data_IF_166999028893
#
_entry.id   IF_166999028893
#
_cell.length_a   1.000
_cell.length_b   1.000
_cell.length_c   1.000
_cell.angle_alpha   90.00
_cell.angle_beta   90.00
_cell.angle_gamma   90.00
#
_symmetry.space_group_name_H-M   'P 1'
#
loop_
_entity.id
_entity.type
_entity.pdbx_description
1 polymer ?
#
# COMPACT_ATOMS: atom_id res chain seq x y z
N UNK A 1 18.32 -5.36 14.43
CA UNK A 1 17.45 -5.15 15.35
C UNK A 1 17.36 -6.51 15.93
N UNK A 2 16.93 -6.39 16.96
CA UNK A 2 16.97 -7.41 18.32
C UNK A 2 15.42 -8.09 18.17
N UNK A 3 15.91 -9.32 17.30
CA UNK A 3 14.65 -10.40 17.11
C UNK A 3 14.42 -10.80 18.22
N UNK A 4 12.64 -10.74 18.52
CA UNK A 4 11.63 -11.44 19.53
C UNK A 4 11.28 -12.34 19.06
N UNK A 5 11.66 -13.38 17.87
CA UNK A 5 10.96 -14.81 17.57
C UNK A 5 9.95 -14.78 17.57
N UNK A 6 9.21 -13.48 17.70
CA UNK A 6 7.57 -14.28 17.80
C UNK A 6 6.50 -13.96 15.96
N UNK A 7 5.55 -14.63 16.10
CA UNK A 7 4.80 -14.34 15.18
C UNK A 7 3.49 -13.85 15.76
N UNK A 8 3.16 -12.87 14.79
CA UNK A 8 1.87 -11.94 15.00
C UNK A 8 0.71 -12.31 13.81
N UNK A 9 -0.37 -12.38 14.25
CA UNK A 9 -1.84 -12.45 13.62
C UNK A 9 -2.46 -11.53 13.42
N UNK A 10 -3.07 -11.03 13.10
CA UNK A 10 -4.09 -10.15 12.27
C UNK A 10 -5.72 -10.62 11.93
N UNK A 11 -6.90 -10.87 12.45
CA UNK A 11 -7.73 -11.09 11.71
C UNK A 11 -9.17 -9.50 12.42
N UNK A 12 -9.73 -9.47 10.75
CA UNK A 12 -10.71 -8.66 11.20
C UNK A 12 -11.94 -8.82 10.27
N UNK A 13 -12.90 -9.04 10.86
CA UNK A 13 -14.69 -9.41 10.22
C UNK A 13 -15.31 -8.64 9.78
N UNK A 14 -15.80 -8.49 8.12
CA UNK A 14 -16.92 -7.80 7.95
C UNK A 14 -17.79 -7.54 8.99
N UNK A 15 -19.04 -6.79 9.01
CA UNK A 15 -20.32 -6.75 9.82
C UNK A 15 -20.93 -8.06 10.15
N UNK A 16 -21.02 -8.77 11.45
CA UNK A 16 -21.46 -10.04 11.59
C UNK A 16 -22.68 -9.67 12.13
N UNK A 17 -23.47 -10.61 11.80
CA UNK A 17 -25.01 -10.96 12.83
C UNK A 17 -24.41 -11.44 14.32
N UNK A 18 -25.24 -11.42 15.15
CA UNK A 18 -25.21 -11.65 16.36
C UNK A 18 -24.61 -13.03 16.61
N UNK A 19 -25.00 -13.91 15.99
CA UNK A 19 -24.74 -15.56 16.24
C UNK A 19 -23.97 -15.76 15.93
N UNK A 20 -22.82 -15.43 14.70
CA UNK A 20 -21.75 -15.62 14.15
C UNK A 20 -20.56 -14.81 15.03
N UNK A 21 -21.02 -13.48 15.50
CA UNK A 21 -20.24 -13.13 16.41
C UNK A 21 -20.05 -13.61 17.81
N UNK A 22 -21.41 -14.53 18.46
CA UNK A 22 -20.78 -14.96 19.56
C UNK A 22 -19.75 -16.11 18.93
N UNK A 23 -19.86 -17.18 18.06
CA UNK A 23 -19.24 -17.88 17.38
C UNK A 23 -17.85 -17.34 17.28
N UNK A 24 -17.42 -16.54 16.91
CA UNK A 24 -16.42 -15.98 16.58
C UNK A 24 -15.48 -15.43 17.69
N UNK A 25 -16.29 -14.93 18.79
CA UNK A 25 -16.29 -14.95 20.31
C UNK A 25 -15.72 -16.28 20.79
N UNK A 26 -16.58 -17.31 20.86
CA UNK A 26 -15.90 -18.44 21.67
C UNK A 26 -15.03 -19.37 21.13
N UNK A 27 -14.82 -19.07 19.62
CA UNK A 27 -13.92 -20.05 19.11
C UNK A 27 -12.38 -19.18 19.10
N UNK A 28 -12.34 -17.97 19.31
CA UNK A 28 -11.12 -17.34 19.73
C UNK A 28 -10.91 -17.56 21.40
N UNK A 29 -11.68 -17.44 22.12
CA UNK A 29 -11.43 -17.77 23.01
C UNK A 29 -11.04 -19.63 23.39
N UNK A 30 -11.25 -20.23 22.27
CA UNK A 30 -11.03 -21.77 22.26
C UNK A 30 -9.47 -21.97 22.26
N UNK A 31 -9.16 -20.92 20.98
CA UNK A 31 -8.44 -20.63 20.28
C UNK A 31 -6.63 -20.46 21.49
N UNK A 32 -7.39 -19.41 22.11
CA UNK A 32 -6.32 -19.12 23.48
C UNK A 32 -6.14 -19.59 23.91
N UNK A 33 -6.94 -20.70 25.11
CA UNK A 33 -6.46 -21.65 25.99
C UNK A 33 -6.03 -22.60 25.16
N UNK A 34 -6.36 -23.14 23.60
CA UNK A 34 -5.48 -24.30 23.54
C UNK A 34 -4.12 -23.79 23.26
N UNK A 35 -3.71 -22.99 22.93
CA UNK A 35 -2.73 -21.87 22.41
C UNK A 35 -1.79 -22.09 23.83
N UNK A 36 -1.89 -21.18 24.79
CA UNK A 36 -0.90 -21.09 26.13
C UNK A 36 -2.12 -20.60 27.65
N UNK A 37 -1.76 -20.88 28.41
CA UNK A 37 -2.09 -20.26 29.78
C UNK A 37 -2.07 -19.48 29.98
N UNK A 38 -3.23 -18.55 29.55
CA UNK A 38 -3.36 -17.32 30.27
C UNK A 38 -3.06 -17.00 32.12
N UNK A 39 -2.16 -15.92 32.37
CA UNK A 39 -2.18 -15.60 33.68
C UNK A 39 -3.04 -14.56 34.06
N UNK A 40 -2.99 -13.22 32.89
CA UNK A 40 -3.41 -11.81 33.73
C UNK A 40 -4.50 -11.72 32.39
N UNK A 41 -5.07 -10.84 32.45
CA UNK A 41 -5.97 -10.44 31.77
C UNK A 41 -6.02 -8.37 31.84
N UNK A 42 -6.26 -7.77 30.28
CA UNK A 42 -6.51 -6.69 30.35
C UNK A 42 -8.37 -6.25 29.65
N UNK A 43 -8.70 -5.46 30.45
CA UNK A 43 -10.30 -5.03 30.13
C UNK A 43 -10.07 -3.21 29.44
N UNK A 44 -10.42 -2.83 28.23
CA UNK A 44 -9.91 -2.07 27.66
C UNK A 44 -8.83 -1.24 27.82
N UNK A 45 -7.74 -1.95 27.90
CA UNK A 45 -6.35 -1.24 27.99
C UNK A 45 -6.07 -0.58 29.29
N UNK A 46 -6.78 -0.92 30.63
CA UNK A 46 -6.96 -0.64 31.49
C UNK A 46 -5.44 -0.70 32.57
N UNK A 47 -6.00 -1.92 33.37
CA UNK A 47 -5.64 -2.17 34.45
C UNK A 47 -5.52 -3.92 33.94
N UNK A 48 -4.51 -4.16 35.23
CA UNK A 48 -3.71 -5.82 34.82
C UNK A 48 -4.69 -6.61 35.72
N UNK A 49 -5.57 -7.71 35.73
CA UNK A 49 -6.06 -8.34 36.46
C UNK A 49 -5.84 -9.85 36.81
N UNK A 50 -5.70 -10.42 37.26
CA UNK A 50 -5.04 -12.07 37.72
C UNK A 50 -6.60 -12.96 36.95
N UNK A 51 -6.15 -13.66 35.90
CA UNK A 51 -6.88 -14.56 35.31
C UNK A 51 -7.84 -15.37 36.04
N UNK A 52 -8.91 -15.40 35.78
CA UNK A 52 -10.32 -16.29 36.49
C UNK A 52 -10.98 -17.22 34.82
N UNK A 53 -11.13 -18.44 34.90
CA UNK A 53 -11.74 -18.39 33.41
C UNK A 53 -13.89 -18.48 33.78
N UNK A 54 -14.02 -17.94 34.47
CA UNK A 54 -15.49 -17.68 34.88
C UNK A 54 -15.68 -16.18 34.70
N UNK A 55 -14.83 -15.29 35.00
CA UNK A 55 -14.89 -13.84 35.10
C UNK A 55 -14.60 -13.97 33.47
N UNK A 56 -13.76 -13.89 32.78
CA UNK A 56 -13.41 -13.95 31.64
C UNK A 56 -14.43 -14.70 30.85
N UNK A 57 -14.93 -15.41 30.62
CA UNK A 57 -16.02 -16.15 30.21
C UNK A 57 -17.62 -15.07 30.24
N UNK A 58 -17.81 -14.46 31.45
CA UNK A 58 -18.81 -13.58 31.86
C UNK A 58 -18.81 -12.33 31.06
N UNK A 59 -17.75 -12.13 30.60
CA UNK A 59 -17.15 -10.84 30.27
C UNK A 59 -17.31 -10.77 28.56
N UNK A 60 -16.79 -12.13 28.15
CA UNK A 60 -17.04 -12.32 26.79
C UNK A 60 -18.69 -12.65 26.20
N UNK A 61 -19.12 -13.00 27.04
CA UNK A 61 -21.02 -13.10 27.20
C UNK A 61 -21.26 -11.89 27.14
N UNK A 62 -21.23 -10.91 27.67
CA UNK A 62 -22.03 -9.55 27.79
C UNK A 62 -21.14 -8.80 26.90
N UNK A 63 -20.02 -9.08 26.27
CA UNK A 63 -18.95 -8.06 24.73
C UNK A 63 -19.89 -7.75 23.91
N UNK A 64 -20.99 -8.46 23.59
CA UNK A 64 -22.15 -8.47 21.86
C UNK A 64 -22.73 -6.99 22.41
N UNK A 65 -23.33 -6.85 23.79
CA UNK A 65 -23.95 -6.01 23.99
C UNK A 65 -23.44 -4.32 24.18
N UNK A 66 -22.23 -4.25 24.29
CA UNK A 66 -21.28 -3.19 24.43
C UNK A 66 -21.15 -2.52 22.54
N UNK A 67 -20.98 -1.14 22.72
CA UNK A 67 -20.39 -0.55 21.68
C UNK A 67 -18.91 -0.83 21.25
N UNK A 68 -18.12 -0.92 22.33
CA UNK A 68 -16.62 -0.79 22.58
C UNK A 68 -16.32 -2.14 23.47
N UNK A 69 -15.68 -2.67 23.35
CA UNK A 69 -15.48 -3.62 24.12
C UNK A 69 -13.98 -4.53 23.52
N UNK A 70 -12.96 -4.70 24.48
CA UNK A 70 -11.44 -5.10 24.33
C UNK A 70 -11.41 -5.86 25.39
N UNK A 71 -10.79 -7.07 25.15
CA UNK A 71 -9.82 -7.76 26.16
C UNK A 71 -8.69 -8.42 25.39
N UNK A 72 -7.83 -8.76 26.35
CA UNK A 72 -6.31 -8.60 26.28
C UNK A 72 -6.00 -10.02 27.12
N UNK A 73 -5.76 -11.38 26.55
CA UNK A 73 -5.33 -12.26 27.82
C UNK A 73 -3.76 -12.59 27.11
N UNK A 74 -3.17 -12.31 28.13
CA UNK A 74 -1.45 -12.96 28.68
C UNK A 74 -1.09 -13.95 29.14
N UNK A 75 -0.08 -14.54 28.71
CA UNK A 75 1.00 -15.28 30.03
C UNK A 75 1.99 -14.49 30.55
N UNK A 76 2.56 -13.58 29.91
CA UNK A 76 3.69 -12.39 29.52
C UNK A 76 4.58 -12.18 28.92
N UNK A 77 4.16 -13.34 28.02
CA UNK A 77 5.44 -13.75 26.82
C UNK A 77 4.51 -13.88 25.14
N UNK A 78 3.56 -14.72 25.65
CA UNK A 78 2.50 -14.29 24.32
C UNK A 78 1.09 -13.75 24.77
N UNK A 79 0.44 -13.29 23.61
CA UNK A 79 -0.89 -12.35 24.12
C UNK A 79 -1.49 -13.02 22.95
N UNK A 80 -3.08 -12.27 23.06
CA UNK A 80 -4.06 -12.72 22.26
C UNK A 80 -5.06 -11.92 22.65
N UNK A 81 -5.63 -10.67 21.87
CA UNK A 81 -6.87 -9.24 22.11
C UNK A 81 -8.08 -10.00 21.21
N UNK A 82 -9.26 -9.80 21.84
CA UNK A 82 -10.51 -9.79 20.74
C UNK A 82 -10.68 -8.16 21.00
N UNK A 83 -11.17 -7.61 20.12
CA UNK A 83 -11.63 -6.25 20.01
C UNK A 83 -13.43 -6.02 19.19
N UNK A 84 -14.39 -5.90 20.45
CA UNK A 84 -15.99 -6.05 19.25
C UNK A 84 -16.26 -4.36 19.27
N UNK A 85 -16.05 -3.95 18.16
CA UNK A 85 -16.66 -2.68 17.73
C UNK A 85 -17.88 -2.50 16.55
N UNK A 86 -18.89 -2.24 17.33
CA UNK A 86 -20.22 -2.09 16.31
C UNK A 86 -20.50 -3.61 16.22
N UNK A 87 -20.50 -3.94 14.75
CA UNK A 87 -21.17 -5.37 14.28
C UNK A 87 -19.85 -6.18 14.10
N UNK A 88 -17.99 -5.38 14.55
CA UNK A 88 -17.06 -6.49 14.18
C UNK A 88 -16.23 -6.67 14.91
N UNK A 89 -15.67 -7.83 14.51
CA UNK A 89 -14.66 -8.42 15.50
C UNK A 89 -13.17 -8.46 15.15
N UNK A 90 -12.31 -7.70 15.42
CA UNK A 90 -10.96 -7.91 15.32
C UNK A 90 -10.19 -8.48 17.00
N UNK A 91 -9.36 -9.28 15.96
CA UNK A 91 -8.71 -10.11 16.50
C UNK A 91 -7.17 -9.87 16.44
N UNK A 92 -5.95 -10.32 17.53
CA UNK A 92 -5.02 -9.78 17.62
C UNK A 92 -4.23 -11.29 18.34
N UNK A 93 -3.17 -11.67 17.85
CA UNK A 93 -2.63 -12.88 18.22
C UNK A 93 -1.09 -12.71 18.07
N UNK A 94 -0.11 -12.61 19.20
CA UNK A 94 1.08 -12.92 19.05
C UNK A 94 2.13 -13.80 19.93
N UNK A 95 2.18 -14.44 19.42
CA UNK A 95 3.02 -16.13 19.97
C UNK A 95 4.16 -15.85 19.74
N UNK A 96 4.91 -16.55 20.77
CA UNK A 96 6.32 -16.98 20.97
C UNK A 96 6.42 -18.42 19.62
N UNK A 97 7.87 -18.71 19.23
CA UNK A 97 8.39 -19.49 18.56
C UNK A 97 7.84 -20.59 19.16
N UNK A 98 7.78 -20.92 20.16
CA UNK A 98 7.58 -22.68 20.71
C UNK A 98 5.80 -22.44 20.85
N UNK A 99 5.33 -21.91 21.46
CA UNK A 99 3.85 -21.65 20.88
C UNK A 99 3.22 -21.39 19.34
N UNK A 100 4.00 -21.00 18.73
CA UNK A 100 3.22 -20.89 17.70
C UNK A 100 4.07 -22.60 17.03
N UNK A 101 5.19 -23.22 16.67
CA UNK A 101 4.87 -24.17 16.40
C UNK A 101 4.71 -25.71 17.13
N UNK A 102 4.34 -25.43 18.23
CA UNK A 102 2.86 -26.12 18.46
C UNK A 102 1.76 -26.59 18.24
N UNK A 103 1.52 -24.73 18.08
CA UNK A 103 -0.29 -24.80 17.54
C UNK A 103 -0.11 -23.89 16.07
N UNK A 104 0.60 -24.37 14.83
CA UNK A 104 0.75 -23.54 14.16
C UNK A 104 -0.54 -24.16 13.35
N UNK A 105 -0.82 -25.99 12.90
CA UNK A 105 -1.83 -26.06 12.35
C UNK A 105 -3.23 -25.40 12.77
N UNK A 106 -3.31 -25.45 13.99
CA UNK A 106 -4.34 -25.03 14.94
C UNK A 106 -4.87 -23.64 14.43
N UNK A 107 -3.88 -22.49 14.60
CA UNK A 107 -4.10 -20.93 14.36
C UNK A 107 -3.71 -20.68 12.78
N UNK A 108 -3.68 -21.88 11.36
CA UNK A 108 -4.01 -21.79 10.12
C UNK A 108 -5.39 -21.83 10.08
N UNK A 109 -5.71 -22.96 10.49
CA UNK A 109 -7.45 -23.96 10.43
C UNK A 109 -7.71 -22.50 11.07
N UNK A 110 -7.41 -22.11 12.60
CA UNK A 110 -8.30 -21.00 12.65
C UNK A 110 -8.27 -19.74 11.95
N UNK A 111 -8.30 -19.53 11.66
CA UNK A 111 -7.57 -18.30 11.00
C UNK A 111 -8.33 -18.38 9.53
N UNK A 112 -8.47 -19.42 8.60
CA UNK A 112 -8.90 -20.19 7.77
C UNK A 112 -10.52 -19.78 7.85
N UNK A 113 -10.93 -20.77 9.06
CA UNK A 113 -12.56 -20.72 8.92
C UNK A 113 -13.26 -19.67 9.52
N UNK A 114 -12.53 -18.41 10.12
CA UNK A 114 -12.58 -17.32 10.51
C UNK A 114 -13.41 -16.48 9.78
N UNK A 115 -12.18 -16.69 8.37
CA UNK A 115 -12.15 -16.07 7.35
C UNK A 115 -13.45 -16.17 6.28
N UNK A 116 -13.79 -17.83 6.27
CA UNK A 116 -14.77 -18.21 5.61
C UNK A 116 -15.84 -18.16 6.01
N UNK A 117 -15.69 -17.68 7.59
CA UNK A 117 -17.32 -17.14 8.44
C UNK A 117 -17.10 -15.64 8.59
N UNK A 118 -17.15 -14.95 7.76
CA UNK A 118 -17.29 -13.60 7.46
C UNK A 118 -16.01 -12.59 7.68
N UNK A 119 -14.58 -12.85 7.28
CA UNK A 119 -14.06 -11.99 7.34
C UNK A 119 -13.81 -11.25 6.39
N UNK A 120 -12.75 -9.92 6.97
CA UNK A 120 -12.79 -9.35 5.61
C UNK A 120 -11.43 -9.45 5.37
N UNK A 121 -10.49 -9.51 6.37
CA UNK A 121 -8.90 -9.77 5.69
C UNK A 121 -8.35 -10.22 7.61
N UNK A 122 -7.26 -10.82 6.86
CA UNK A 122 -6.35 -11.27 7.80
C UNK A 122 -4.70 -11.36 7.16
N UNK A 123 -4.43 -11.61 8.11
CA UNK A 123 -2.52 -12.17 7.67
C UNK A 123 -1.55 -12.53 9.04
N UNK A 124 -0.63 -13.44 8.68
CA UNK A 124 0.19 -13.63 9.61
C UNK A 124 2.21 -13.26 8.81
N UNK A 125 2.53 -13.01 9.87
CA UNK A 125 3.47 -12.39 10.09
C UNK A 125 4.79 -12.70 11.17
N UNK A 126 6.20 -12.04 10.91
CA UNK A 126 7.06 -12.01 12.00
C UNK A 126 6.44 -11.07 12.50
N UNK A 127 6.83 -10.78 14.22
CA UNK A 127 6.40 -9.47 14.81
C UNK A 127 7.80 -9.04 14.47
N UNK A 128 9.03 -9.40 14.26
CA UNK A 128 9.86 -8.59 13.95
C UNK A 128 9.55 -7.63 12.10
N UNK A 129 9.52 -8.53 11.46
CA UNK A 129 8.80 -7.77 10.68
C UNK A 129 7.55 -6.89 10.82
N UNK A 130 6.56 -6.87 11.23
CA UNK A 130 5.58 -6.02 11.85
C UNK A 130 5.88 -4.56 12.56
N UNK A 131 7.25 -4.54 13.39
CA UNK A 131 7.75 -3.99 13.72
C UNK A 131 8.66 -2.68 13.08
N UNK A 132 9.05 -3.42 12.18
CA UNK A 132 10.29 -3.30 10.80
C UNK A 132 9.54 -1.96 10.51
N UNK A 133 8.61 -2.60 9.72
CA UNK A 133 8.01 -2.56 8.34
C UNK A 133 6.97 -1.03 8.92
N UNK A 134 6.32 -1.00 10.07
CA UNK A 134 5.26 -0.33 10.74
C UNK A 134 5.63 1.05 11.59
N UNK A 135 6.69 0.70 12.22
CA UNK A 135 6.96 1.41 13.77
C UNK A 135 7.55 3.01 12.94
N UNK A 136 6.68 3.55 13.04
CA UNK A 136 7.12 5.42 12.05
C UNK A 136 8.46 6.23 13.25
N UNK A 137 7.51 6.34 14.31
CA UNK A 137 8.25 7.10 15.40
C UNK A 137 9.63 6.32 15.63
N UNK A 138 10.78 7.27 15.40
CA UNK A 138 11.98 6.96 16.10
C UNK A 138 12.29 6.80 17.46
N UNK A 139 11.84 7.67 18.31
CA UNK A 139 12.21 7.33 19.81
C UNK A 139 11.36 5.47 20.09
N UNK A 140 9.94 4.81 19.52
CA UNK A 140 9.33 3.76 19.77
C UNK A 140 10.69 2.75 18.77
N UNK A 141 11.51 3.01 17.98
CA UNK A 141 12.34 2.49 17.41
C UNK A 141 13.31 1.78 18.09
N UNK A 142 13.89 2.50 19.34
CA UNK A 142 14.81 2.59 20.16
C UNK A 142 14.56 1.36 21.26
N UNK A 143 13.36 0.99 21.13
CA UNK A 143 12.86 -0.10 21.93
C UNK A 143 13.38 -1.53 21.42
N UNK A 144 14.26 -2.15 20.18
CA UNK A 144 13.93 -2.92 19.31
C UNK A 144 15.13 -2.87 17.83
N UNK A 145 15.37 -1.51 18.00
CA UNK A 145 16.96 -1.20 16.66
C UNK A 145 17.52 -0.48 17.14
N UNK A 146 18.81 -0.96 16.99
CA UNK A 146 20.17 -0.19 17.09
C UNK A 146 19.75 1.22 16.46
N UNK A 147 20.44 2.55 17.21
CA UNK A 147 20.54 3.55 16.59
C UNK A 147 21.84 3.88 15.20
N UNK A 148 22.12 3.03 15.09
CA UNK A 148 22.88 3.25 13.45
C UNK A 148 22.29 2.71 12.25
N UNK A 149 21.93 1.28 12.67
CA UNK A 149 20.63 0.81 11.88
C UNK A 149 19.40 1.63 11.33
N UNK A 150 18.92 2.46 12.58
CA UNK A 150 17.65 3.69 12.33
C UNK A 150 18.43 4.96 11.73
N UNK A 151 19.89 5.19 11.89
CA UNK A 151 20.61 6.51 10.81
C UNK A 151 20.26 6.02 9.25
N UNK A 152 20.42 4.50 8.94
CA UNK A 152 20.39 4.24 7.56
C UNK A 152 18.86 4.14 6.98
N UNK A 153 17.92 4.09 7.69
CA UNK A 153 16.37 4.11 7.40
C UNK A 153 16.13 5.16 6.46
N UNK A 154 15.46 4.74 5.86
CA UNK A 154 14.45 6.17 5.37
C UNK A 154 13.57 7.35 5.65
N UNK A 155 13.81 8.60 5.57
CA UNK A 155 12.77 9.41 6.58
C UNK A 155 12.09 10.26 6.00
N UNK A 156 11.46 11.16 5.90
CA UNK A 156 10.62 11.94 5.45
C UNK A 156 10.34 12.79 6.84
N UNK A 157 9.70 13.78 6.48
CA UNK A 157 8.52 14.90 7.10
C UNK A 157 7.18 14.07 7.68
N UNK A 158 6.33 14.14 8.55
CA UNK A 158 4.90 14.25 9.02
C UNK A 158 4.45 14.97 9.14
N UNK A 159 2.78 15.28 9.13
CA UNK A 159 2.25 16.69 8.84
C UNK A 159 2.50 17.87 9.73
N UNK A 160 3.22 17.34 11.29
CA UNK A 160 3.60 18.28 12.18
C UNK A 160 4.94 19.06 11.83
N UNK A 161 5.65 18.34 10.78
CA UNK A 161 6.74 18.37 10.14
C UNK A 161 7.71 18.17 10.94
N UNK A 162 7.70 17.25 11.94
CA UNK A 162 8.67 16.17 12.41
C UNK A 162 8.91 14.82 11.31
N UNK A 163 10.25 14.40 11.84
CA UNK A 163 11.78 13.77 11.03
C UNK A 163 11.15 12.11 11.73
N UNK A 164 10.00 11.26 10.00
CA UNK A 164 9.91 9.84 10.96
C UNK A 164 10.81 9.52 10.28
N UNK A 165 10.71 7.49 10.33
CA UNK A 165 10.94 6.83 9.28
C UNK A 165 9.26 6.77 8.18
N UNK A 166 10.37 6.71 6.76
CA UNK A 166 9.32 6.50 5.62
C UNK A 166 9.11 4.87 5.21
N UNK A 167 7.97 4.59 6.21
CA UNK A 167 7.15 3.28 6.34
C UNK A 167 7.28 2.93 4.93
N UNK A 168 6.05 3.55 3.73
CA UNK A 168 6.17 3.31 2.80
C UNK A 168 7.03 2.37 1.84
N UNK A 169 8.52 2.89 2.21
CA UNK A 169 10.08 2.34 1.62
C UNK A 169 9.88 0.99 1.48
N UNK A 170 9.34 -0.10 3.30
CA UNK A 170 9.18 -1.24 3.65
C UNK A 170 8.39 -1.63 2.63
N UNK A 171 8.31 -3.35 2.01
CA UNK A 171 7.77 -3.81 1.18
C UNK A 171 6.29 -4.54 2.01
N UNK A 172 6.29 -4.51 3.67
CA UNK A 172 5.23 -5.51 4.57
C UNK A 172 4.53 -4.06 5.05
N UNK A 173 4.75 -2.74 4.75
CA UNK A 173 4.38 -1.65 5.36
C UNK A 173 2.55 -1.67 5.09
N UNK A 174 1.90 -1.74 6.38
CA UNK A 174 0.58 -2.13 6.09
C UNK A 174 -0.27 -0.88 5.79
N UNK A 175 -0.79 -0.77 4.54
CA UNK A 175 -1.97 0.23 4.26
C UNK A 175 -3.15 0.44 4.90
N UNK A 176 -3.82 1.19 5.01
CA UNK A 176 -5.23 1.28 5.18
C UNK A 176 -5.84 2.00 4.19
N UNK A 177 -6.50 1.71 3.16
CA UNK A 177 -7.21 2.04 2.34
C UNK A 177 -8.76 1.93 2.50
N UNK A 178 -10.10 2.80 2.51
CA UNK A 178 -10.91 2.38 2.76
C UNK A 178 -11.69 1.32 3.02
N UNK A 179 -11.22 1.01 4.57
CA UNK A 179 -11.16 0.17 5.69
C UNK A 179 -10.74 -0.91 5.14
N UNK A 180 -9.76 -1.21 4.36
CA UNK A 180 -8.83 -1.98 3.89
C UNK A 180 -7.35 -2.69 4.31
N UNK A 181 -6.95 -3.06 4.38
CA UNK A 181 -5.21 -3.19 4.79
C UNK A 181 -5.00 -3.98 3.98
N UNK A 182 -3.78 -3.24 3.05
CA UNK A 182 -3.02 -3.71 1.74
C UNK A 182 -2.12 -3.84 2.25
N UNK A 183 -1.27 -5.32 2.63
CA UNK A 183 -0.21 -5.23 3.39
C UNK A 183 0.82 -6.14 2.19
N UNK A 184 1.68 -6.33 2.44
CA UNK A 184 2.91 -7.47 1.86
C UNK A 184 3.52 -8.53 2.59
N UNK A 185 2.85 -9.32 3.73
CA UNK A 185 3.62 -9.88 4.32
C UNK A 185 3.87 -12.03 4.28
N UNK A 186 4.45 -12.45 5.40
CA UNK A 186 4.29 -13.83 4.90
C UNK A 186 2.76 -14.64 4.41
N UNK A 187 2.25 -14.32 5.17
CA UNK A 187 0.70 -15.12 4.52
C UNK A 187 -0.52 -14.38 5.14
N UNK A 188 -0.94 -13.96 3.84
CA UNK A 188 -2.43 -13.39 3.75
C UNK A 188 -3.73 -14.02 3.08
N UNK A 189 -4.65 -12.83 3.52
CA UNK A 189 -6.01 -13.28 3.26
C UNK A 189 -6.82 -12.32 2.62
N UNK A 190 -7.62 -12.28 1.89
CA UNK A 190 -8.82 -11.41 1.07
C UNK A 190 -9.91 -11.90 0.75
N UNK A 191 -10.78 -11.21 1.21
CA UNK A 191 -12.54 -11.88 1.06
C UNK A 191 -12.41 -11.06 -0.34
N UNK A 192 -14.13 -11.55 -0.43
CA UNK A 192 -14.43 -10.83 -1.91
C UNK A 192 -14.92 -9.38 -1.50
N UNK A 193 -14.87 -8.57 -0.35
CA UNK A 193 -15.31 -7.44 0.03
C UNK A 193 -13.90 -6.22 -0.92
N UNK A 194 -12.86 -7.48 -1.01
CA UNK A 194 -11.76 -6.08 -1.26
C UNK A 194 -12.57 -5.70 -2.68
N UNK A 195 -13.31 -6.82 -3.53
CA UNK A 195 -13.54 -6.05 -5.18
C UNK A 195 -13.67 -4.77 -5.07
N UNK A 196 -14.33 -4.35 -4.20
CA UNK A 196 -14.56 -2.65 -3.62
C UNK A 196 -13.38 -1.93 -4.00
N UNK A 197 -12.00 -2.34 -3.73
CA UNK A 197 -10.99 -1.22 -3.86
C UNK A 197 -9.76 -2.38 -4.68
N UNK A 198 -9.95 -3.07 -5.07
CA UNK A 198 -8.57 -4.31 -5.67
C UNK A 198 -9.23 -5.11 -6.22
N UNK A 199 -9.62 -5.55 -7.60
CA UNK A 199 -10.11 -6.48 -7.93
C UNK A 199 -8.95 -8.18 -7.81
N UNK A 200 -10.05 -8.51 -6.98
CA UNK A 200 -9.17 -10.24 -6.82
C UNK A 200 -8.97 -10.95 -7.63
N UNK A 201 -8.84 -10.84 -9.37
CA UNK A 201 -8.08 -11.00 -10.00
C UNK A 201 -6.61 -10.86 -9.96
N UNK A 202 -6.33 -9.83 -9.38
CA UNK A 202 -4.97 -9.14 -10.00
C UNK A 202 -4.60 -10.10 -8.88
N UNK A 203 -5.19 -10.53 -7.55
CA UNK A 203 -4.03 -10.69 -6.25
C UNK A 203 -4.16 -12.29 -6.80
N UNK A 204 -5.07 -12.89 -7.97
CA UNK A 204 -4.75 -14.54 -8.32
C UNK A 204 -3.89 -14.74 -9.37
N UNK A 205 -3.85 -13.81 -10.11
CA UNK A 205 -2.37 -13.34 -11.13
C UNK A 205 -1.29 -13.19 -10.91
N UNK A 206 -1.14 -12.82 -9.39
CA UNK A 206 0.11 -12.17 -8.70
C UNK A 206 1.25 -13.73 -9.25
N UNK A 207 2.41 -13.33 -9.79
CA UNK A 207 3.45 -14.56 -9.60
C UNK A 207 4.62 -14.20 -8.87
N UNK A 208 5.15 -15.30 -8.96
CA UNK A 208 6.84 -15.28 -8.06
C UNK A 208 6.32 -15.36 -6.50
N UNK A 209 5.14 -15.74 -6.34
CA UNK A 209 4.41 -16.04 -4.96
C UNK A 209 4.72 -17.65 -4.37
N UNK A 210 5.01 -18.09 -3.08
CA UNK A 210 4.96 -19.72 -2.59
C UNK A 210 3.65 -20.53 -3.13
N UNK A 211 2.69 -19.74 -2.91
CA UNK A 211 1.13 -20.29 -3.34
C UNK A 211 0.27 -19.09 -3.36
N UNK A 212 -0.78 -19.88 -4.02
CA UNK A 212 -1.97 -19.01 -4.13
C UNK A 212 -3.25 -19.93 -4.02
N UNK A 213 -4.08 -19.86 -2.77
CA UNK A 213 -5.30 -21.06 -3.20
C UNK A 213 -6.70 -20.05 -2.88
N UNK A 214 -7.84 -20.07 -3.73
CA UNK A 214 -8.94 -19.54 -3.67
C UNK A 214 -9.83 -20.53 -3.03
N UNK A 215 -10.16 -19.96 -1.89
CA UNK A 215 -10.99 -20.95 -0.51
C UNK A 215 -12.35 -20.88 -0.71
N UNK A 216 -13.30 -21.32 0.58
CA UNK A 216 -14.80 -21.45 0.21
C UNK A 216 -15.19 -20.34 0.35
N UNK A 217 -16.27 -19.20 -0.46
CA UNK A 217 -16.79 -18.06 0.09
C UNK A 217 -15.97 -16.79 -0.70
N UNK A 218 -15.18 -17.68 -1.28
CA UNK A 218 -14.48 -16.60 -2.49
C UNK A 218 -12.85 -16.04 -1.56
N UNK A 219 -12.91 -16.24 -0.64
CA UNK A 219 -11.34 -16.22 0.19
C UNK A 219 -10.36 -16.27 -0.79
N UNK A 220 -9.21 -15.18 -0.90
CA UNK A 220 -7.59 -16.04 -1.54
C UNK A 220 -7.02 -15.71 -0.58
N UNK A 221 -6.30 -17.18 -0.05
CA UNK A 221 -5.47 -16.82 0.68
C UNK A 221 -3.49 -17.07 -0.49
N UNK A 222 -3.08 -16.21 -0.17
CA UNK A 222 -1.48 -15.69 -0.19
C UNK A 222 -0.43 -16.25 0.32
N UNK A 223 0.65 -17.01 0.07
CA UNK A 223 1.85 -17.46 0.66
C UNK A 223 2.70 -16.88 -0.16
N UNK A 224 3.94 -15.73 0.18
CA UNK A 224 4.84 -15.38 -0.18
C UNK A 224 6.23 -16.40 -0.06
N UNK A 225 6.40 -16.61 1.13
CA UNK A 225 7.65 -17.49 1.25
C UNK A 225 7.57 -18.57 2.35
N UNK A 226 8.31 -19.70 2.32
CA UNK A 226 7.48 -20.73 3.13
C UNK A 226 7.57 -20.78 4.79
N UNK A 227 8.76 -19.92 5.57
CA UNK A 227 9.13 -19.16 6.61
C UNK A 227 9.14 -18.29 6.97
N UNK A 228 8.08 -17.73 7.98
CA UNK A 228 8.11 -16.29 8.27
C UNK A 228 9.12 -15.65 9.59
N UNK A 229 10.08 -16.84 9.81
CA UNK A 229 10.81 -16.17 10.40
C UNK A 229 12.24 -15.17 10.00
N UNK A 230 12.21 -15.90 8.33
CA UNK A 230 13.15 -15.47 7.18
C UNK A 230 12.58 -14.35 6.45
N UNK A 231 11.75 -13.55 7.30
CA UNK A 231 11.31 -12.68 6.62
C UNK A 231 12.55 -11.05 6.21
N UNK A 232 13.75 -11.30 6.76
CA UNK A 232 14.59 -10.29 6.10
C UNK A 232 15.48 -10.76 5.42
N UNK A 233 15.17 -12.60 5.16
CA UNK A 233 16.29 -12.57 3.89
C UNK A 233 15.95 -12.02 2.50
N UNK A 234 17.07 -12.04 1.72
CA UNK A 234 17.00 -10.53 0.29
C UNK A 234 15.67 -11.30 -0.65
N UNK A 235 15.98 -12.31 -0.76
CA UNK A 235 14.58 -13.42 -1.61
C UNK A 235 13.34 -12.94 -0.62
N UNK A 236 13.07 -13.13 0.42
CA UNK A 236 11.44 -13.13 1.28
C UNK A 236 11.71 -11.36 0.80
N UNK A 237 12.15 -10.61 1.45
CA UNK A 237 11.98 -9.38 1.10
C UNK A 237 11.85 -8.59 -0.36
N UNK A 238 12.38 -9.20 -1.54
CA UNK A 238 12.06 -9.35 -3.20
C UNK A 238 10.93 -9.83 -3.22
N UNK A 239 10.46 -11.02 -2.81
CA UNK A 239 9.04 -11.56 -3.04
C UNK A 239 8.08 -10.50 -2.15
N UNK A 240 8.03 -9.95 -0.96
CA UNK A 240 7.19 -9.17 -0.29
C UNK A 240 7.01 -7.75 -1.71
N UNK A 241 8.30 -7.08 -2.00
CA UNK A 241 8.42 -5.89 -2.62
C UNK A 241 7.75 -6.16 -4.09
N UNK A 242 8.00 -7.59 -4.55
CA UNK A 242 7.14 -7.86 -5.92
C UNK A 242 5.68 -7.76 -5.95
N UNK A 243 4.97 -8.73 -4.86
CA UNK A 243 3.72 -8.81 -4.47
C UNK A 243 3.61 -7.31 -4.71
N UNK A 244 3.48 -7.02 -3.40
CA UNK A 244 3.39 -5.19 -3.39
C UNK A 244 3.10 -4.64 -4.88
N UNK A 245 4.26 -4.83 -5.62
CA UNK A 245 4.34 -3.56 -7.15
C UNK A 245 3.35 -4.62 -8.13
N UNK A 246 2.97 -5.99 -7.43
CA UNK A 246 2.45 -6.65 -8.48
C UNK A 246 0.75 -6.09 -8.59
N UNK A 247 0.33 -5.47 -7.35
CA UNK A 247 -0.91 -5.57 -7.06
C UNK A 247 -1.37 -3.79 -6.88
N UNK A 248 -0.15 -3.27 -7.01
CA UNK A 248 -0.23 -1.99 -6.97
C UNK A 248 -0.78 -0.82 -6.01
N UNK A 249 -0.23 -1.64 -4.79
CA UNK A 249 -1.06 -0.35 -3.48
C UNK A 249 -0.10 0.39 -3.15
N UNK A 250 1.17 0.92 -3.55
CA UNK A 250 1.70 2.48 -3.99
C UNK A 250 0.60 2.97 -4.79
N UNK A 251 0.06 2.92 -5.69
CA UNK A 251 -0.64 3.47 -6.75
C UNK A 251 -2.44 3.64 -6.40
N UNK A 252 -3.07 2.90 -5.49
CA UNK A 252 -4.11 2.99 -4.60
C UNK A 252 -4.25 4.28 -3.50
N UNK A 253 -2.98 4.18 -2.84
CA UNK A 253 -2.82 4.65 -1.37
C UNK A 253 -2.23 6.63 -1.32
N UNK A 254 -1.66 6.61 -2.96
CA UNK A 254 -0.75 7.34 -2.71
C UNK A 254 -1.01 8.62 -3.43
N UNK A 255 -1.10 9.96 -2.73
CA UNK A 255 -1.81 10.91 -3.62
C UNK A 255 -0.97 12.55 -3.39
N UNK A 256 -0.17 12.42 -2.72
CA UNK A 256 0.68 13.54 -2.88
C UNK A 256 2.31 13.56 -3.31
N UNK A 257 2.55 12.83 -4.34
CA UNK A 257 3.42 12.77 -5.61
C UNK A 257 4.80 12.70 -4.64
N UNK A 258 5.07 12.86 -3.19
CA UNK A 258 6.26 12.73 -3.08
C UNK A 258 6.95 11.34 -1.99
N UNK A 259 6.04 10.21 -2.63
CA UNK A 259 6.05 8.93 -2.43
C UNK A 259 7.26 8.17 -2.82
N UNK A 260 7.28 6.31 -3.17
CA UNK A 260 7.88 5.55 -3.42
C UNK A 260 8.64 5.68 -4.74
N UNK A 261 8.49 6.75 -5.50
CA UNK A 261 9.50 7.02 -6.52
C UNK A 261 9.88 5.76 -7.56
N UNK A 262 9.11 5.38 -7.86
CA UNK A 262 8.70 3.65 -8.49
C UNK A 262 8.41 3.61 -9.55
N UNK A 263 8.82 3.42 -10.54
CA UNK A 263 7.57 2.78 -11.78
C UNK A 263 7.05 2.37 -11.44
N UNK A 264 5.74 2.23 -11.76
CA UNK A 264 4.59 1.10 -11.74
C UNK A 264 4.61 -0.41 -12.39
N UNK A 265 4.14 -1.45 -11.62
CA UNK A 265 3.90 -2.66 -12.54
C UNK A 265 2.14 -2.63 -12.68
N UNK A 266 1.53 -1.70 -12.60
CA UNK A 266 -0.17 -1.83 -12.56
C UNK A 266 -0.63 -0.63 -12.12
N UNK A 267 -1.15 0.13 -13.11
CA UNK A 267 -2.08 1.25 -12.69
C UNK A 267 -2.97 0.98 -12.91
N UNK A 268 -4.06 2.45 -11.96
CA UNK A 268 -5.54 1.92 -11.83
C UNK A 268 -6.30 3.58 -12.46
N UNK A 269 -7.04 3.09 -12.80
CA UNK A 269 -8.41 4.26 -13.09
C UNK A 269 -9.76 3.73 -11.97
N UNK A 270 -9.69 4.85 -11.66
CA UNK A 270 -11.18 4.40 -11.21
C UNK A 270 -12.43 5.94 -11.48
N UNK A 271 -13.09 5.07 -11.98
CA UNK A 271 -14.54 5.92 -11.91
C UNK A 271 -15.56 5.49 -11.31
N UNK A 272 -16.58 6.47 -11.63
CA UNK A 272 -17.79 6.09 -10.15
C UNK A 272 -18.36 5.07 -10.33
N UNK A 273 -18.17 3.75 -11.64
CA UNK A 273 -18.73 2.59 -11.10
C UNK A 273 -18.04 1.34 -11.85
N UNK A 274 -16.82 1.97 -12.35
CA UNK A 274 -15.53 1.51 -13.19
C UNK A 274 -14.20 1.50 -12.57
N UNK A 275 -13.44 0.32 -12.58
CA UNK A 275 -12.40 0.33 -12.19
C UNK A 275 -11.82 0.12 -13.64
N UNK A 276 -11.28 0.34 -13.99
CA UNK A 276 -9.84 0.03 -15.16
C UNK A 276 -8.43 0.09 -14.58
N UNK A 277 -7.85 -1.19 -15.10
CA UNK A 277 -6.30 -1.31 -14.58
C UNK A 277 -5.36 -1.60 -15.77
N UNK A 278 -4.49 -1.14 -16.34
CA UNK A 278 -3.04 -1.75 -17.23
C UNK A 278 -2.46 -2.19 -16.78
N UNK A 279 -2.16 -3.58 -16.46
CA UNK A 279 -0.66 -4.00 -15.74
C UNK A 279 0.53 -4.89 -16.88
N UNK A 280 1.65 -4.22 -16.58
CA UNK A 280 2.79 -3.77 -17.59
C UNK A 280 3.37 -5.45 -17.21
N UNK A 281 3.66 -6.26 -18.71
CA UNK A 281 5.03 -7.24 -18.10
C UNK A 281 5.98 -6.82 -19.69
N UNK A 282 7.06 -8.00 -19.13
CA UNK A 282 8.38 -8.22 -20.24
C UNK A 282 7.80 -9.07 -21.49
N UNK A 283 8.79 -9.46 -22.12
CA UNK A 283 8.61 -10.02 -23.52
C UNK A 283 8.72 -11.81 -22.83
N UNK A 284 8.63 -11.92 -21.15
CA UNK A 284 8.39 -13.62 -20.56
C UNK A 284 7.41 -13.59 -20.04
N UNK A 285 6.26 -12.84 -20.05
CA UNK A 285 4.69 -12.43 -19.60
C UNK A 285 5.17 -12.23 -18.23
N UNK A 286 6.45 -11.88 -17.59
CA UNK A 286 6.46 -11.56 -16.46
C UNK A 286 6.20 -9.74 -15.83
N UNK A 287 6.13 -10.01 -14.53
CA UNK A 287 5.65 -8.43 -14.58
C UNK A 287 6.93 -7.40 -14.09
N UNK A 288 6.53 -6.54 -14.65
CA UNK A 288 7.86 -5.41 -14.96
C UNK A 288 7.75 -4.07 -14.89
N UNK A 289 8.26 -2.85 -14.68
CA UNK A 289 8.05 -1.45 -14.79
C UNK A 289 7.58 -1.01 -16.32
N UNK A 290 6.49 -0.04 -16.28
CA UNK A 290 6.21 0.25 -17.39
C UNK A 290 7.12 0.95 -18.49
N UNK A 291 8.19 1.22 -18.08
CA UNK A 291 9.30 1.62 -19.38
C UNK A 291 9.83 -0.06 -19.95
N UNK A 292 10.11 -1.37 -19.13
CA UNK A 292 10.49 -2.07 -19.71
C UNK A 292 9.28 -3.05 -20.30
N UNK A 293 8.33 -2.95 -20.40
CA UNK A 293 7.00 -3.40 -20.71
C UNK A 293 6.89 -3.40 -22.25
N UNK A 294 6.80 -5.10 -22.58
CA UNK A 294 6.64 -5.13 -24.19
C UNK A 294 5.15 -5.62 -23.87
N UNK A 295 4.46 -6.04 -23.35
CA UNK A 295 2.91 -6.59 -22.66
C UNK A 295 2.13 -5.77 -22.03
N UNK A 296 0.79 -5.84 -22.24
CA UNK A 296 0.10 -5.26 -21.18
C UNK A 296 -1.50 -5.83 -21.05
N UNK A 297 -1.52 -6.41 -19.92
CA UNK A 297 -3.27 -6.42 -19.82
C UNK A 297 -4.29 -5.39 -19.23
N UNK A 298 -4.78 -5.16 -19.89
CA UNK A 298 -5.89 -4.01 -19.67
C UNK A 298 -7.32 -4.77 -18.91
N UNK A 299 -7.78 -4.24 -17.57
CA UNK A 299 -8.73 -4.70 -17.35
C UNK A 299 -9.84 -3.67 -16.78
N UNK A 300 -11.17 -4.14 -17.21
CA UNK A 300 -12.23 -3.46 -17.00
C UNK A 300 -13.30 -3.83 -16.20
N UNK A 301 -13.26 -3.15 -15.16
CA UNK A 301 -14.29 -4.22 -13.96
C UNK A 301 -15.65 -2.83 -14.13
N UNK A 302 -16.99 -3.36 -13.93
CA UNK A 302 -18.05 -2.72 -14.00
C UNK A 302 -18.47 -2.90 -12.64
N UNK A 303 -18.34 -2.61 -11.64
CA UNK A 303 -18.74 -2.95 -10.18
C UNK A 303 -20.44 -2.50 -10.18
N UNK A 304 -21.09 -2.28 -10.89
CA UNK A 304 -22.58 -2.25 -11.11
C UNK A 304 -22.85 -3.59 -11.62
N UNK A 305 -22.40 -3.70 -12.77
CA UNK A 305 -22.94 -4.99 -13.60
C UNK A 305 -22.40 -6.38 -13.29
N UNK A 306 -21.63 -6.22 -12.60
CA UNK A 306 -20.39 -7.35 -12.41
C UNK A 306 -19.73 -7.84 -13.53
N UNK A 307 -19.45 -6.64 -14.79
CA UNK A 307 -19.25 -7.13 -16.22
C UNK A 307 -17.58 -7.20 -15.79
N UNK A 308 -16.49 -8.37 -16.36
CA UNK A 308 -14.90 -8.34 -16.51
C UNK A 308 -14.90 -8.08 -17.90
N UNK A 309 -14.38 -7.49 -18.31
CA UNK A 309 -13.00 -8.16 -19.34
C UNK A 309 -11.86 -7.69 -19.30
N UNK A 310 -11.16 -8.96 -20.43
CA UNK A 310 -9.58 -8.25 -20.48
C UNK A 310 -9.04 -8.38 -21.55
N UNK A 311 -8.10 -7.21 -21.92
CA UNK A 311 -7.15 -7.58 -23.13
C UNK A 311 -6.26 -7.76 -22.64
N UNK A 312 -5.05 -8.36 -24.15
CA UNK A 312 -3.96 -8.43 -23.51
C UNK A 312 -3.00 -7.69 -24.87
N UNK A 313 -2.12 -6.99 -25.04
CA UNK A 313 -1.82 -6.16 -26.13
C UNK A 313 0.24 -6.23 -26.67
N UNK A 314 0.31 -6.45 -26.91
CA UNK A 314 2.02 -6.47 -27.68
C UNK A 314 2.42 -5.33 -28.10
N UNK A 315 3.33 -4.59 -27.68
CA UNK A 315 3.82 -3.65 -28.20
C UNK A 315 4.25 -2.12 -27.56
N UNK A 316 4.40 -1.02 -28.23
CA UNK A 316 4.99 0.50 -27.07
C UNK A 316 3.44 0.52 -26.58
N UNK A 317 3.77 1.50 -25.55
CA UNK A 317 2.75 2.17 -25.02
C UNK A 317 2.66 3.25 -26.17
N UNK A 318 1.70 3.87 -25.90
CA UNK A 318 0.80 4.93 -26.85
C UNK A 318 1.52 6.32 -25.81
N UNK A 319 1.19 7.70 -26.32
CA UNK A 319 1.21 8.76 -26.03
C UNK A 319 0.87 9.48 -25.07
N UNK A 320 -0.92 8.33 -25.14
CA UNK A 320 -1.72 8.63 -24.13
C UNK A 320 -1.31 8.04 -22.72
N UNK A 321 -0.54 6.85 -23.06
CA UNK A 321 -0.26 6.29 -21.47
C UNK A 321 0.97 6.93 -20.47
N UNK A 322 1.32 7.77 -21.27
CA UNK A 322 2.30 8.56 -20.52
C UNK A 322 2.06 10.60 -20.62
N UNK A 323 1.02 11.00 -21.39
CA UNK A 323 0.57 11.93 -21.14
C UNK A 323 -1.34 12.02 -21.36
N UNK A 324 -1.84 11.80 -20.61
CA UNK A 324 -3.33 11.27 -20.66
C UNK A 324 -4.14 12.61 -21.47
N UNK A 325 -3.33 13.81 -21.16
CA UNK A 325 -4.48 14.63 -21.30
C UNK A 325 -3.78 15.56 -22.84
N UNK A 326 -4.65 15.40 -23.73
CA UNK A 326 -4.53 16.10 -25.05
C UNK A 326 -5.62 17.89 -24.96
N UNK A 327 -4.36 18.80 -25.26
CA UNK A 327 -4.70 20.12 -25.67
C UNK A 327 -5.25 20.20 -27.39
N UNK A 328 -6.07 19.88 -27.51
CA UNK A 328 -6.21 19.57 -29.47
C UNK A 328 -5.73 21.34 -29.94
N UNK A 329 -6.25 22.22 -29.28
CA UNK A 329 -6.24 23.89 -29.74
C UNK A 329 -4.56 24.00 -29.56
N UNK A 330 -4.21 23.74 -28.06
CA UNK A 330 -2.66 24.48 -27.66
C UNK A 330 -1.71 23.46 -28.68
N UNK A 331 -2.23 22.35 -29.06
CA UNK A 331 -1.58 21.21 -29.63
C UNK A 331 -0.72 20.59 -28.35
N UNK A 332 -0.76 20.07 -27.62
CA UNK A 332 0.03 20.12 -26.26
C UNK A 332 -0.61 18.24 -25.76
N UNK A 333 0.71 17.37 -25.56
CA UNK A 333 -0.13 16.28 -24.65
C UNK A 333 0.71 16.70 -23.24
N UNK A 334 -0.35 16.57 -22.54
CA UNK A 334 -0.03 16.69 -20.89
C UNK A 334 -0.08 16.15 -19.70
N UNK A 335 0.92 15.59 -18.95
CA UNK A 335 0.84 14.76 -17.66
C UNK A 335 0.65 15.84 -16.50
N UNK A 336 0.06 15.52 -15.03
CA UNK A 336 0.12 16.33 -14.38
C UNK A 336 0.26 15.68 -12.97
N UNK A 337 0.96 15.96 -12.33
CA UNK A 337 1.54 15.88 -10.90
C UNK A 337 0.89 16.71 -9.55
N UNK A 338 0.36 16.19 -8.11
CA UNK A 338 0.58 16.88 -7.36
C UNK A 338 1.24 16.61 -6.65
N UNK A 339 2.47 17.56 -5.85
CA UNK A 339 3.42 16.80 -5.26
C UNK A 339 3.59 17.96 -3.98
N UNK A 340 3.85 17.00 -2.75
CA UNK A 340 3.63 18.49 -1.65
C UNK A 340 5.51 18.33 -0.63
N UNK A 341 6.51 19.27 -1.67
CA UNK A 341 7.81 18.85 -1.66
C UNK A 341 8.14 19.00 0.06
N UNK A 342 7.35 19.71 1.07
CA UNK A 342 7.18 19.55 2.53
C UNK A 342 7.45 18.79 3.05
N UNK A 343 7.18 17.54 2.48
CA UNK A 343 6.79 16.34 3.59
C UNK A 343 8.04 15.64 3.09
N UNK A 344 8.94 16.43 2.77
CA UNK A 344 10.28 15.30 2.22
C UNK A 344 11.35 16.13 2.85
N UNK A 345 12.95 15.45 3.20
CA UNK A 345 13.78 16.38 3.90
C UNK A 345 14.70 17.22 2.45
N UNK A 346 14.55 16.79 1.62
CA UNK A 346 15.39 17.64 0.16
C UNK A 346 14.68 18.57 -0.59
N UNK A 347 13.03 18.90 -0.11
CA UNK A 347 12.15 19.84 -0.45
C UNK A 347 11.86 19.52 -1.99
N UNK A 348 11.80 17.55 -1.84
CA UNK A 348 11.09 17.22 -3.59
C UNK A 348 11.85 17.20 -4.55
N UNK A 349 13.32 17.40 -4.16
CA UNK A 349 14.51 17.29 -5.24
C UNK A 349 14.19 15.96 -6.03
N UNK A 350 14.30 15.06 -5.17
CA UNK A 350 14.01 13.42 -5.27
C UNK A 350 13.14 13.50 -6.85
N UNK A 351 11.74 13.98 -5.78
CA UNK A 351 11.11 13.38 -6.86
C UNK A 351 10.62 14.31 -8.17
N UNK A 352 11.38 15.53 -7.97
CA UNK A 352 10.77 16.42 -8.96
C UNK A 352 11.99 15.75 -10.17
N UNK A 353 13.15 15.19 -10.12
CA UNK A 353 14.08 14.30 -11.10
C UNK A 353 13.20 13.21 -11.31
N UNK A 354 12.96 11.84 -10.60
CA UNK A 354 12.15 11.36 -10.59
C UNK A 354 11.24 11.02 -11.96
N UNK A 355 10.07 12.35 -11.23
CA UNK A 355 8.54 12.45 -12.37
C UNK A 355 9.37 13.12 -14.07
N UNK A 356 10.10 14.30 -13.83
CA UNK A 356 11.08 14.80 -14.81
C UNK A 356 11.51 13.80 -15.86
N UNK A 357 12.49 12.71 -14.71
CA UNK A 357 13.32 11.59 -15.82
C UNK A 357 11.85 10.74 -16.56
N UNK A 358 11.02 10.14 -15.67
CA UNK A 358 10.04 9.51 -15.97
C UNK A 358 9.56 9.72 -17.01
N UNK A 359 9.13 11.09 -17.62
CA UNK A 359 8.21 10.99 -18.19
C UNK A 359 9.49 12.37 -20.10
N UNK A 360 10.60 12.19 -19.63
CA UNK A 360 11.49 13.55 -20.68
C UNK A 360 11.82 11.72 -21.49
N UNK A 361 12.67 10.69 -20.36
CA UNK A 361 12.80 9.78 -21.14
C UNK A 361 12.12 8.35 -21.57
N UNK A 362 11.07 9.01 -21.39
CA UNK A 362 9.29 8.04 -22.14
C UNK A 362 9.85 7.68 -23.91
N UNK A 363 9.89 6.30 -24.05
CA UNK A 363 9.67 5.63 -25.43
C UNK A 363 7.88 5.37 -25.71
N UNK A 364 7.69 6.20 -26.74
CA UNK A 364 6.32 6.08 -26.98
C UNK A 364 5.82 5.99 -28.09
N UNK A 365 4.85 5.47 -28.97
CA UNK A 365 4.39 6.09 -30.47
C UNK A 365 3.71 7.08 -30.42
N UNK A 366 3.76 7.81 -31.44
CA UNK A 366 3.59 9.39 -31.46
C UNK A 366 2.22 9.56 -32.56
N UNK A 367 1.89 7.85 -32.95
CA UNK A 367 1.05 8.41 -33.83
C UNK A 367 -0.18 9.18 -33.21
N UNK A 368 -0.66 10.36 -34.84
CA UNK A 368 -1.41 11.33 -34.46
C UNK A 368 -1.16 12.46 -33.71
N UNK A 369 0.20 12.80 -32.88
CA UNK A 369 0.84 13.38 -32.19
C UNK A 369 1.92 14.26 -32.52
N UNK A 370 2.57 13.82 -33.54
CA UNK A 370 4.26 14.03 -33.75
C UNK A 370 4.28 15.77 -33.50
N UNK A 371 3.43 16.58 -34.13
CA UNK A 371 3.71 18.21 -33.96
C UNK A 371 3.30 18.53 -32.59
N UNK A 372 3.01 17.77 -31.73
CA UNK A 372 2.31 18.44 -30.12
C UNK A 372 3.70 18.65 -29.20
N UNK A 373 3.28 19.16 -28.42
CA UNK A 373 4.20 19.54 -27.28
C UNK A 373 4.35 18.95 -25.88
N UNK A 374 4.89 18.21 -25.63
CA UNK A 374 5.39 17.21 -24.43
C UNK A 374 5.28 17.95 -23.30
N UNK A 375 4.35 17.96 -22.19
CA UNK A 375 4.25 18.90 -21.35
C UNK A 375 4.47 18.26 -19.58
N UNK A 376 4.93 18.36 -18.73
CA UNK A 376 4.59 17.93 -17.49
C UNK A 376 4.45 19.10 -16.27
N UNK A 377 3.25 18.96 -16.35
CA UNK A 377 2.63 19.91 -14.54
C UNK A 377 2.56 19.17 -13.38
N UNK A 378 3.52 20.59 -12.91
CA UNK A 378 3.30 20.16 -11.32
C UNK A 378 2.46 21.18 -10.65
N UNK A 379 1.92 20.49 -9.73
CA UNK A 379 1.06 21.25 -8.84
C UNK A 379 1.53 21.42 -7.39
N UNK A 380 1.97 22.52 -6.96
CA UNK A 380 2.12 22.92 -5.82
C UNK A 380 1.70 23.69 -4.55
N UNK A 381 2.00 23.39 -3.40
CA UNK A 381 1.34 24.04 -2.41
C UNK A 381 2.30 25.98 -3.04
N UNK A 382 1.31 26.88 -2.30
CA UNK A 382 1.91 28.12 -2.23
C UNK A 382 3.14 28.45 -1.51
N UNK A 383 3.61 27.75 -0.72
CA UNK A 383 4.93 28.11 -0.38
C UNK A 383 6.27 27.15 -0.54
N UNK A 384 5.65 26.46 -1.76
CA UNK A 384 6.90 25.78 -2.05
C UNK A 384 7.10 26.08 -3.77
N UNK A 385 6.16 27.17 -4.20
CA UNK A 385 6.33 27.94 -5.51
C UNK A 385 7.50 29.15 -5.64
N UNK A 386 7.61 29.44 -3.84
CA UNK A 386 8.71 30.45 -4.31
C UNK A 386 10.40 30.55 -4.35
N UNK A 387 10.58 28.87 -3.95
CA UNK A 387 11.69 28.43 -3.73
C UNK A 387 11.51 27.33 -4.58
N UNK A 388 11.57 26.99 -6.15
CA UNK A 388 11.75 25.71 -7.08
C UNK A 388 12.87 25.50 -6.67
N UNK A 389 13.81 24.47 -6.98
CA UNK A 389 15.23 24.10 -7.02
C UNK A 389 15.68 23.44 -7.82
N UNK A 390 15.34 24.41 -8.92
CA UNK A 390 15.68 24.65 -10.31
C UNK A 390 17.51 24.19 -10.52
N UNK A 391 18.24 25.15 -9.80
CA UNK A 391 19.81 25.02 -9.74
C UNK A 391 19.79 23.67 -9.00
N UNK A 392 19.87 23.07 -8.34
CA UNK A 392 20.31 21.93 -7.56
C UNK A 392 19.40 20.55 -8.73
N UNK A 393 18.45 20.79 -9.32
CA UNK A 393 17.78 20.04 -10.81
C UNK A 393 18.99 19.65 -11.64
N UNK A 394 19.54 21.05 -12.58
CA UNK A 394 20.75 21.13 -12.71
C UNK A 394 21.65 20.46 -12.90
N UNK A 395 22.23 20.55 -11.52
CA UNK A 395 23.32 20.05 -11.09
C UNK A 395 23.34 18.45 -11.34
N UNK A 396 21.96 18.31 -10.51
CA UNK A 396 21.78 15.99 -10.86
C UNK A 396 21.51 16.01 -12.00
N UNK A 397 20.86 16.57 -12.81
CA UNK A 397 20.40 16.27 -14.18
C UNK A 397 21.79 16.91 -15.15
N UNK A 398 22.69 16.28 -14.93
CA UNK A 398 23.91 17.45 -15.38
C UNK A 398 24.03 16.73 -17.24
N UNK A 399 22.95 15.86 -17.50
CA UNK A 399 22.82 15.31 -19.00
C UNK A 399 21.70 15.71 -19.77
N UNK A 400 21.11 16.39 -18.88
CA UNK A 400 19.92 17.16 -19.81
C UNK A 400 19.93 18.86 -20.01
N UNK A 401 19.78 19.36 -20.43
CA UNK A 401 20.31 20.31 -20.82
C UNK A 401 18.73 21.48 -20.70
N UNK A 402 18.93 21.81 -20.01
CA UNK A 402 17.46 23.13 -19.11
C UNK A 402 17.62 24.68 -19.73
N UNK A 403 16.80 24.77 -20.48
CA UNK A 403 16.39 26.30 -21.45
C UNK A 403 16.28 27.14 -20.28
N UNK A 404 16.61 28.17 -20.77
CA UNK A 404 16.02 29.73 -19.99
C UNK A 404 14.69 29.33 -18.71
N UNK A 405 14.40 29.54 -17.78
CA UNK A 405 13.30 29.20 -16.62
C UNK A 405 12.83 30.66 -16.83
N UNK A 406 11.44 30.74 -17.35
CA UNK A 406 10.31 31.54 -17.65
C UNK A 406 9.25 31.74 -16.17
N UNK A 407 9.09 32.96 -15.66
CA UNK A 407 8.20 32.89 -14.46
C UNK A 407 7.00 33.99 -15.13
N UNK A 408 5.80 33.55 -14.30
CA UNK A 408 4.60 34.24 -14.63
C UNK A 408 4.59 34.93 -13.16
N UNK A 409 3.16 35.46 -12.79
CA UNK A 409 1.92 35.60 -11.89
C UNK A 409 1.50 34.01 -11.22
N UNK A 410 0.94 33.55 -12.59
CA UNK A 410 0.64 32.21 -12.84
C UNK A 410 1.03 30.63 -12.43
N UNK A 411 2.40 30.93 -13.15
CA UNK A 411 3.40 29.79 -13.33
C UNK A 411 4.71 30.17 -13.54
N UNK A 412 5.17 29.32 -13.16
CA UNK A 412 6.73 29.34 -13.38
C UNK A 412 6.99 28.27 -14.62
N UNK A 413 7.85 27.81 -15.72
CA UNK A 413 7.95 26.85 -16.18
C UNK A 413 9.64 27.32 -17.20
N UNK A 414 9.71 25.91 -17.49
CA UNK A 414 11.05 25.85 -18.53
C UNK A 414 11.18 24.92 -19.44
N UNK A 415 11.82 24.33 -20.39
CA UNK A 415 12.01 23.67 -21.37
C UNK A 415 13.35 22.90 -21.44
N UNK A 416 12.86 21.16 -21.24
CA UNK A 416 14.22 20.05 -20.77
C UNK A 416 14.26 19.67 -22.11
N UNK A 417 15.74 19.24 -22.57
CA UNK A 417 16.54 18.96 -23.28
C UNK A 417 17.39 17.54 -23.52
N UNK A 418 17.19 16.36 -23.83
CA UNK A 418 17.99 15.30 -23.42
C UNK A 418 18.19 14.12 -24.71
N UNK A 419 19.21 14.37 -25.58
CA UNK A 419 18.73 14.06 -27.02
C UNK A 419 18.06 14.21 -27.90
N UNK A 420 17.16 13.23 -28.38
CA UNK A 420 16.38 13.94 -29.27
C UNK A 420 14.96 14.09 -28.25
N UNK A 421 14.28 13.81 -26.90
CA UNK A 421 13.66 14.26 -26.34
C UNK A 421 13.44 15.33 -25.69
N UNK A 422 12.40 15.78 -25.55
CA UNK A 422 11.26 17.45 -25.37
C UNK A 422 10.78 17.50 -24.65
N UNK A 423 10.99 17.96 -23.19
CA UNK A 423 9.46 17.84 -22.30
C UNK A 423 9.64 19.44 -22.09
N UNK A 424 8.49 20.12 -21.90
CA UNK A 424 8.23 21.39 -20.83
C UNK A 424 7.86 21.07 -19.63
N UNK A 425 8.25 21.62 -18.84
CA UNK A 425 7.94 21.72 -17.51
C UNK A 425 7.40 22.71 -16.90
N UNK A 426 5.94 22.59 -16.59
CA UNK A 426 5.53 23.53 -15.67
C UNK A 426 5.56 23.39 -13.53
N UNK A 427 5.60 24.21 -13.25
CA UNK A 427 5.27 24.50 -12.16
C UNK A 427 4.06 25.44 -11.67
N UNK A 428 2.67 24.82 -10.83
CA UNK A 428 1.27 25.76 -10.93
C UNK A 428 1.06 25.81 -9.44
N UNK A 429 0.00 26.89 -8.97
CA UNK A 429 -0.17 26.38 -7.71
C UNK A 429 -1.39 25.33 -7.92
N UNK A 430 -1.82 24.72 -6.46
CA UNK A 430 -2.62 23.57 -6.73
C UNK A 430 -3.98 24.28 -6.30
N UNK A 431 -4.33 25.56 -6.14
CA UNK A 431 -5.73 25.90 -5.99
C UNK A 431 -6.06 25.99 -7.57
N UNK A 432 -5.36 26.07 -8.71
CA UNK A 432 -5.80 26.36 -9.92
C UNK A 432 -5.65 24.61 -10.45
N UNK A 433 -5.44 23.81 -9.70
CA UNK A 433 -6.15 22.34 -9.88
C UNK A 433 -7.72 22.24 -10.17
N UNK A 434 -8.34 22.78 -9.69
CA UNK A 434 -10.11 22.68 -9.91
C UNK A 434 -10.92 23.90 -11.03
N UNK A 435 -9.95 24.60 -11.66
CA UNK A 435 -9.97 25.40 -12.87
C UNK A 435 -9.92 24.12 -14.21
N UNK A 436 -8.67 23.15 -13.86
CA UNK A 436 -8.75 22.14 -15.04
C UNK A 436 -9.49 21.17 -14.77
N UNK A 437 -9.80 20.28 -13.68
CA UNK A 437 -10.62 19.94 -13.22
C UNK A 437 -12.23 19.62 -14.17
N UNK A 438 -12.52 21.02 -14.00
CA UNK A 438 -13.67 21.66 -14.06
C UNK A 438 -13.96 21.85 -16.07
N UNK A 439 -13.17 21.82 -16.73
CA UNK A 439 -13.01 21.64 -17.97
C UNK A 439 -13.03 19.69 -18.54
N UNK A 440 -12.76 19.59 -17.63
CA UNK A 440 -12.59 17.53 -17.91
C UNK A 440 -13.84 16.66 -17.42
N UNK A 441 -15.08 17.99 -17.12
CA UNK A 441 -16.36 17.17 -16.48
C UNK A 441 -16.99 16.56 -17.80
N UNK A 442 -16.57 15.11 -17.87
CA UNK A 442 -17.21 14.55 -18.72
C UNK A 442 -16.49 12.78 -18.37
N UNK A 443 -16.32 12.55 -17.26
CA UNK A 443 -15.74 11.37 -16.98
C UNK A 443 -17.05 10.42 -16.29
#
# INVERSE_FOLDING_TARGET
>A
MIKTKKIYAFIQSAQLADALMREQIANWFALVRLSFTPTSYYLNQKEIHSYDIAEVRSLLEGSIDEVNFELILTDGQNESSIHVVQEAVLQRHLFTFDVFQGSRELLLSYIKTTMEQGGLFSYIRAYDEFLNHNVESVEKRYNFQKPEEIAELPKRKNHAKEIVIDCNQFAGYDVFYNGFCLTSCWRMYFSEYYERVLPLVIIKDAQQVEQIQTMEEGVVMVELYRDPFQWDHPANLSYQRLFRDQIGVDQLTWDNGVGILREPFIEYAFGHQLIQTIQYQNDRLQPTVKRKATHFITRNFDLVREIYQERRVRGLLNAQAYFPWIDQEGMRMMDYIVLKPQLTLDNGLDAYEFYIRSHLEADYTTEHFEEYTVCLQFYLPQEAMTDIPIDELKDRMSDVRFGLLHRSKKYTWVNLKKETHRLRVYFMNMERLAEHQSISGNK
#
